data_IF_322594006034
#
_entry.id   IF_322594006034
#
_cell.length_a   1.000
_cell.length_b   1.000
_cell.length_c   1.000
_cell.angle_alpha   90.00
_cell.angle_beta   90.00
_cell.angle_gamma   90.00
#
_symmetry.space_group_name_H-M   'P 1'
#
loop_
_entity.id
_entity.type
_entity.pdbx_description
1 polymer ?
#
# COMPACT_ATOMS: atom_id res chain seq x y z
N UNK A 1 2.11 -1.74 -10.93
CA UNK A 1 2.23 -3.37 -10.62
C UNK A 1 1.74 -3.71 -9.40
N UNK A 2 1.20 -2.88 -8.18
CA UNK A 2 1.04 -3.59 -6.86
C UNK A 2 -0.48 -4.11 -7.01
N UNK A 3 -1.21 -2.68 -7.30
CA UNK A 3 -2.17 -3.13 -7.35
C UNK A 3 -2.95 -4.49 -8.50
N UNK A 4 -2.56 -4.50 -9.41
CA UNK A 4 -2.39 -5.53 -10.22
C UNK A 4 -1.89 -6.54 -9.45
N UNK A 5 -0.70 -7.21 -8.54
CA UNK A 5 -0.82 -8.23 -7.93
C UNK A 5 -1.56 -8.86 -7.04
N UNK A 6 -2.02 -7.24 -6.14
CA UNK A 6 -3.54 -7.69 -4.99
C UNK A 6 -4.61 -8.05 -6.05
N UNK A 7 -4.78 -7.85 -7.17
CA UNK A 7 -5.92 -7.85 -7.97
C UNK A 7 -6.00 -9.39 -8.16
N UNK A 8 -4.50 -10.17 -8.26
CA UNK A 8 -4.51 -11.38 -9.56
C UNK A 8 -4.40 -12.39 -8.24
N UNK A 9 -4.05 -11.93 -7.37
CA UNK A 9 -3.59 -12.81 -5.89
C UNK A 9 -5.07 -12.49 -5.53
N UNK A 10 -6.34 -11.99 -5.50
CA UNK A 10 -7.36 -11.94 -4.69
C UNK A 10 -7.46 -11.82 -3.35
N UNK A 11 -5.96 -10.69 -3.25
CA UNK A 11 -5.99 -9.87 -1.88
C UNK A 11 -7.25 -8.70 -1.96
N UNK A 12 -7.81 -8.91 -0.84
CA UNK A 12 -8.85 -7.85 -0.23
C UNK A 12 -7.78 -6.50 -0.31
N UNK A 13 -7.77 -5.61 -0.65
CA UNK A 13 -7.64 -3.88 -0.60
C UNK A 13 -8.17 -3.09 -0.32
N UNK A 14 -8.17 -1.83 -0.02
CA UNK A 14 -8.87 -0.84 0.00
C UNK A 14 -7.92 0.54 -0.71
N UNK A 15 -8.33 0.90 -2.12
CA UNK A 15 -7.41 1.66 -2.54
C UNK A 15 -7.70 3.40 -1.93
N UNK A 16 -6.87 4.02 -1.69
CA UNK A 16 -6.84 5.67 -1.39
C UNK A 16 -5.83 6.12 -2.27
N UNK A 17 -6.11 6.91 -3.29
CA UNK A 17 -5.68 7.78 -3.93
C UNK A 17 -5.27 9.30 -3.21
N UNK A 18 -4.32 9.87 -3.08
CA UNK A 18 -3.76 10.95 -2.34
C UNK A 18 -4.24 12.09 -3.37
N UNK A 19 -4.13 11.76 -4.83
CA UNK A 19 -4.87 13.07 -5.87
C UNK A 19 -5.67 13.53 -5.46
N UNK A 20 -7.26 12.68 -5.44
CA UNK A 20 -8.34 12.89 -5.01
C UNK A 20 -8.70 12.69 -3.23
N UNK A 21 -8.03 12.18 -2.37
CA UNK A 21 -7.87 12.19 -0.47
C UNK A 21 -6.80 12.96 -0.32
N UNK A 22 -6.07 14.30 -0.32
CA UNK A 22 -4.93 14.95 -0.02
C UNK A 22 -4.70 14.80 1.41
N UNK A 23 -5.78 14.72 2.19
CA UNK A 23 -5.82 14.17 3.61
C UNK A 23 -4.43 13.34 4.14
N UNK A 24 -4.63 12.08 3.29
CA UNK A 24 -3.29 11.12 3.38
C UNK A 24 -1.95 11.33 3.13
N UNK A 25 -2.29 12.81 2.68
CA UNK A 25 -0.58 12.94 2.08
C UNK A 25 -0.03 13.51 3.61
N UNK A 26 -0.85 14.07 4.54
CA UNK A 26 -0.07 14.25 6.02
C UNK A 26 0.12 13.28 6.85
N UNK A 27 -0.89 11.82 6.60
CA UNK A 27 -0.59 10.99 7.12
C UNK A 27 0.66 10.38 6.92
N UNK A 28 0.76 10.22 5.59
CA UNK A 28 2.06 9.73 4.92
C UNK A 28 3.42 10.21 5.33
N UNK A 29 3.21 11.31 5.40
CA UNK A 29 4.66 12.43 5.75
C UNK A 29 4.58 12.12 7.28
N UNK A 30 3.46 11.98 7.85
CA UNK A 30 3.79 11.79 9.84
C UNK A 30 4.10 10.32 9.96
N UNK A 31 3.96 8.86 9.29
CA UNK A 31 4.29 7.74 9.47
C UNK A 31 5.90 7.75 8.61
N UNK A 32 6.22 8.98 7.82
CA UNK A 32 7.93 8.79 7.48
C UNK A 32 8.01 8.43 6.29
N UNK A 33 6.75 8.27 5.22
CA UNK A 33 6.96 7.67 3.87
C UNK A 33 7.12 8.79 2.89
N UNK A 34 8.07 8.49 2.57
CA UNK A 34 8.82 9.25 1.10
C UNK A 34 8.69 8.89 -0.36
N UNK A 35 8.07 7.97 -0.57
CA UNK A 35 7.65 7.00 -2.14
C UNK A 35 6.36 6.25 -2.07
N UNK A 36 5.49 6.70 -2.84
CA UNK A 36 4.28 5.96 -3.28
C UNK A 36 5.01 4.65 -4.44
N UNK A 37 4.37 3.80 -4.62
CA UNK A 37 3.03 3.67 -3.91
C UNK A 37 2.95 2.94 -2.59
N UNK A 38 2.65 3.47 -1.12
CA UNK A 38 2.28 2.73 0.23
C UNK A 38 1.38 1.83 0.29
N UNK A 39 1.82 1.09 0.97
CA UNK A 39 0.88 -0.60 1.16
C UNK A 39 0.88 -0.89 2.65
N UNK A 40 -0.35 -0.48 3.27
CA UNK A 40 -0.39 -1.22 4.95
C UNK A 40 -1.39 -2.43 5.38
N UNK A 41 -1.03 -3.19 5.59
CA UNK A 41 -1.68 -4.53 5.57
C UNK A 41 -1.73 -5.22 7.06
N UNK A 42 -2.87 -5.45 7.70
CA UNK A 42 -3.30 -6.23 8.96
C UNK A 42 -2.89 -5.62 10.27
N UNK A 43 -2.57 -3.91 9.95
CA UNK A 43 -1.80 -2.43 10.96
C UNK A 43 -0.20 -3.03 11.17
N UNK A 44 0.39 -3.86 10.90
CA UNK A 44 1.67 -3.75 11.39
C UNK A 44 2.32 -4.39 10.07
N UNK A 45 2.22 -4.62 9.20
CA UNK A 45 2.72 -4.64 7.71
C UNK A 45 2.33 -3.38 6.99
N UNK A 46 3.85 -2.37 7.21
CA UNK A 46 3.78 -0.95 6.33
C UNK A 46 5.05 -0.60 5.34
N UNK A 47 4.80 -0.73 4.23
CA UNK A 47 6.06 -0.66 3.03
C UNK A 47 5.73 0.41 2.47
N UNK A 48 6.91 1.21 1.96
CA UNK A 48 6.26 1.94 0.10
C UNK A 48 7.30 1.28 -0.90
N UNK A 49 6.56 1.44 -1.79
CA UNK A 49 7.25 0.96 -3.11
C UNK A 49 6.74 -0.36 -3.68
N UNK A 50 7.35 -0.87 -4.96
CA UNK A 50 6.73 -1.92 -5.26
C UNK A 50 7.94 -2.97 -4.55
N UNK A 51 6.92 -4.02 -3.81
CA UNK A 51 7.91 -5.11 -2.90
C UNK A 51 7.37 -6.34 -3.13
N UNK A 52 8.17 -7.38 -4.35
CA UNK A 52 7.03 -8.28 -4.74
C UNK A 52 7.08 -9.11 -3.12
N UNK A 53 8.35 -9.42 -2.45
CA UNK A 53 8.75 -10.32 -1.76
C UNK A 53 7.47 -10.12 -0.28
N UNK A 54 7.09 -9.45 -0.11
CA UNK A 54 6.49 -8.16 0.30
C UNK A 54 4.73 -8.52 -0.01
N UNK A 55 4.66 -8.04 -0.47
CA UNK A 55 3.35 -8.61 -1.31
C UNK A 55 2.59 -10.07 -1.62
N UNK A 56 3.86 -11.01 -1.50
CA UNK A 56 3.57 -12.28 -1.50
C UNK A 56 3.15 -12.92 -0.22
N UNK A 57 3.39 -12.37 0.59
CA UNK A 57 3.17 -12.55 2.04
C UNK A 57 2.08 -12.40 2.16
N UNK A 58 1.43 -11.26 1.70
CA UNK A 58 -0.50 -10.80 1.47
C UNK A 58 -1.18 -12.14 0.65
N UNK A 59 -0.85 -12.52 -0.63
CA UNK A 59 -1.42 -13.10 -1.05
C UNK A 59 -1.10 -15.05 0.10
N UNK A 60 -2.61 -15.33 -0.11
CA UNK A 60 -2.47 -16.78 0.79
C UNK A 60 -2.90 -17.79 -0.39
#
# INVERSE_FOLDING_TARGET
MTKRFLMEHHVDFDERNINEEPQYVDYLKEHGFQSLPVVEANGDLQFSGFQPAKLQQLAV
#
